data_IF_726961737842
#
_entry.id   IF_726961737842
#
_cell.length_a   1.000
_cell.length_b   1.000
_cell.length_c   1.000
_cell.angle_alpha   90.00
_cell.angle_beta   90.00
_cell.angle_gamma   90.00
#
_symmetry.space_group_name_H-M   'P 1'
#
loop_
_entity.id
_entity.type
_entity.pdbx_description
1 polymer ?
#
# COMPACT_ATOMS: atom_id res chain seq x y z
N UNK A 1 41.98 -39.58 -37.04
CA UNK A 1 40.73 -38.92 -37.32
C UNK A 1 39.29 -38.82 -37.05
N UNK A 2 38.92 -39.84 -36.47
CA UNK A 2 37.91 -40.57 -35.68
C UNK A 2 37.76 -40.73 -34.36
N UNK A 3 38.52 -40.90 -33.82
CA UNK A 3 38.77 -40.64 -32.04
C UNK A 3 38.72 -39.31 -31.95
N UNK A 4 39.33 -38.27 -32.22
CA UNK A 4 39.43 -37.01 -31.90
C UNK A 4 38.35 -36.17 -32.15
N UNK A 5 37.35 -36.64 -33.09
CA UNK A 5 35.63 -36.12 -33.75
C UNK A 5 34.74 -36.55 -31.74
N UNK A 6 34.95 -38.00 -31.82
CA UNK A 6 34.08 -38.90 -30.68
C UNK A 6 34.62 -37.72 -29.35
N UNK A 7 35.95 -37.77 -28.99
CA UNK A 7 36.21 -36.78 -27.85
C UNK A 7 36.21 -35.11 -27.49
N UNK A 8 36.10 -34.53 -28.96
CA UNK A 8 35.18 -33.53 -28.80
C UNK A 8 33.55 -33.25 -29.63
N UNK A 9 33.12 -34.24 -29.60
CA UNK A 9 31.61 -34.55 -29.10
C UNK A 9 31.17 -34.79 -27.66
N UNK A 10 31.66 -35.70 -27.03
CA UNK A 10 31.90 -35.85 -25.75
C UNK A 10 31.96 -34.67 -24.84
N UNK A 11 33.27 -33.67 -24.93
CA UNK A 11 33.52 -32.93 -24.37
C UNK A 11 32.44 -31.52 -24.05
N UNK A 12 31.57 -31.50 -25.90
CA UNK A 12 30.47 -30.40 -25.93
C UNK A 12 29.01 -30.93 -25.51
N UNK A 13 29.31 -32.39 -25.21
CA UNK A 13 27.89 -32.75 -24.62
C UNK A 13 28.07 -32.71 -23.40
N UNK A 14 29.16 -32.77 -22.45
CA UNK A 14 29.09 -32.21 -21.10
C UNK A 14 29.39 -31.09 -20.71
N UNK A 15 29.46 -30.23 -21.46
CA UNK A 15 29.68 -28.68 -21.57
C UNK A 15 27.94 -28.51 -21.77
N UNK A 16 27.42 -28.87 -22.85
CA UNK A 16 26.30 -28.32 -22.29
C UNK A 16 25.15 -28.90 -21.48
N UNK A 17 25.53 -30.38 -21.07
CA UNK A 17 24.85 -31.01 -20.08
C UNK A 17 25.24 -29.76 -18.42
N UNK A 18 26.58 -29.47 -18.31
CA UNK A 18 26.75 -28.52 -17.25
C UNK A 18 26.28 -27.10 -16.97
N UNK A 19 26.35 -27.07 -18.55
CA UNK A 19 25.59 -25.28 -18.91
C UNK A 19 23.75 -25.45 -18.64
N UNK A 20 23.06 -26.18 -19.20
CA UNK A 20 22.16 -26.98 -18.52
C UNK A 20 21.66 -27.32 -17.07
N UNK A 21 22.48 -27.92 -16.57
CA UNK A 21 22.53 -28.35 -15.01
C UNK A 21 22.73 -26.45 -14.02
N UNK A 22 23.45 -25.70 -14.73
CA UNK A 22 23.34 -24.75 -14.12
C UNK A 22 22.41 -23.90 -14.32
N UNK A 23 21.53 -23.81 -15.71
CA UNK A 23 20.72 -22.94 -16.43
C UNK A 23 19.20 -23.57 -14.82
N UNK A 24 19.30 -24.87 -15.02
CA UNK A 24 17.69 -25.29 -14.04
C UNK A 24 18.49 -25.79 -12.88
N UNK A 25 19.45 -25.13 -12.18
CA UNK A 25 19.61 -25.83 -10.86
C UNK A 25 18.71 -25.05 -10.01
N UNK A 26 18.40 -26.32 -8.75
CA UNK A 26 17.61 -25.65 -7.74
C UNK A 26 18.05 -24.50 -7.17
N UNK A 27 19.33 -24.25 -6.79
CA UNK A 27 19.72 -23.18 -6.13
C UNK A 27 19.75 -21.85 -7.12
N UNK A 28 19.64 -21.61 -8.19
CA UNK A 28 19.17 -20.83 -9.05
C UNK A 28 17.74 -19.99 -8.57
N UNK A 29 16.97 -21.37 -8.87
CA UNK A 29 15.48 -21.34 -8.46
C UNK A 29 15.13 -20.40 -6.89
N UNK A 30 15.93 -21.11 -5.83
CA UNK A 30 15.89 -20.77 -4.53
C UNK A 30 16.35 -19.12 -4.58
N UNK A 31 17.15 -19.04 -4.95
CA UNK A 31 18.06 -17.12 -5.44
C UNK A 31 16.97 -16.39 -5.57
N UNK A 32 16.77 -16.81 -6.79
CA UNK A 32 15.29 -16.06 -7.60
C UNK A 32 14.16 -15.59 -6.62
N UNK A 33 13.78 -16.81 -5.83
CA UNK A 33 12.37 -16.72 -4.72
C UNK A 33 13.42 -15.74 -3.57
N UNK A 34 14.41 -15.99 -3.35
CA UNK A 34 14.61 -15.34 -2.47
C UNK A 34 15.16 -13.45 -2.61
N UNK A 35 15.19 -13.58 -4.09
CA UNK A 35 15.10 -12.15 -4.17
C UNK A 35 13.91 -11.08 -4.50
N UNK A 36 13.01 -12.00 -4.74
CA UNK A 36 11.59 -11.50 -4.74
C UNK A 36 11.00 -11.16 -2.97
N UNK A 37 11.88 -11.88 -2.09
CA UNK A 37 11.17 -11.22 -1.08
C UNK A 37 11.29 -9.69 -0.70
N UNK A 38 12.56 -9.18 -1.43
CA UNK A 38 12.51 -7.46 -1.91
C UNK A 38 11.30 -6.87 -2.59
N UNK A 39 10.50 -6.34 -2.03
CA UNK A 39 9.16 -6.30 -2.95
C UNK A 39 9.10 -5.37 -4.16
N UNK A 40 10.65 -4.17 -4.41
CA UNK A 40 11.13 -3.57 -5.36
C UNK A 40 11.05 -4.80 -6.28
N UNK A 41 11.92 -5.18 -6.05
CA UNK A 41 12.25 -6.55 -7.56
C UNK A 41 11.03 -6.98 -7.61
N UNK A 42 10.57 -8.11 -6.60
CA UNK A 42 8.99 -8.39 -7.26
C UNK A 42 8.18 -7.12 -8.07
N UNK A 43 7.60 -6.22 -7.33
CA UNK A 43 7.06 -5.40 -8.30
C UNK A 43 7.85 -5.09 -9.64
N UNK A 44 8.73 -4.94 -9.83
CA UNK A 44 9.81 -4.74 -11.48
C UNK A 44 9.08 -6.08 -12.29
N UNK A 45 9.60 -7.04 -11.55
CA UNK A 45 9.09 -8.06 -12.08
C UNK A 45 7.35 -8.44 -12.78
N UNK A 46 6.88 -7.81 -11.76
CA UNK A 46 5.17 -8.00 -12.09
C UNK A 46 5.04 -6.63 -13.22
N UNK A 47 5.38 -5.63 -13.15
CA UNK A 47 5.16 -4.59 -14.01
C UNK A 47 5.89 -4.94 -15.74
N UNK A 48 6.90 -5.93 -15.15
CA UNK A 48 7.47 -6.27 -16.96
C UNK A 48 6.74 -7.41 -17.19
N UNK A 49 6.13 -8.42 -16.69
CA UNK A 49 5.29 -9.42 -17.17
C UNK A 49 4.31 -8.66 -17.43
N UNK A 50 3.64 -7.70 -16.66
CA UNK A 50 2.09 -7.37 -17.09
C UNK A 50 2.00 -6.36 -18.24
N UNK A 51 3.44 -5.78 -18.89
CA UNK A 51 3.45 -5.19 -19.98
C UNK A 51 3.92 -6.15 -21.42
N UNK A 52 4.55 -7.21 -20.56
CA UNK A 52 5.26 -8.08 -22.03
C UNK A 52 4.49 -9.26 -21.84
N UNK A 53 4.24 -10.30 -20.87
CA UNK A 53 3.37 -11.46 -21.18
C UNK A 53 1.43 -11.58 -21.30
N UNK A 54 1.02 -11.84 -22.50
CA UNK A 54 -0.42 -11.37 -22.54
C UNK A 54 -0.96 -12.34 -21.79
N UNK A 55 -0.36 -13.50 -21.54
CA UNK A 55 -1.07 -14.45 -20.85
C UNK A 55 -1.36 -14.10 -18.87
N UNK A 56 -0.04 -13.71 -18.60
CA UNK A 56 0.08 -12.79 -16.59
C UNK A 56 -0.94 -12.13 -16.94
N UNK A 57 -1.09 -10.82 -18.25
CA UNK A 57 -2.04 -10.06 -18.24
C UNK A 57 -3.58 -10.13 -18.11
N UNK A 58 -3.58 -10.98 -19.01
CA UNK A 58 -5.05 -11.75 -19.17
C UNK A 58 -5.55 -12.12 -17.63
N UNK A 59 -4.96 -12.67 -17.03
CA UNK A 59 -4.96 -13.38 -15.44
C UNK A 59 -5.06 -12.06 -14.28
N UNK A 60 -4.54 -11.00 -14.16
CA UNK A 60 -4.27 -10.00 -14.07
C UNK A 60 -5.75 -9.25 -14.08
N UNK A 61 -5.86 -8.79 -15.11
CA UNK A 61 -6.98 -8.12 -15.61
C UNK A 61 -8.33 -8.81 -15.35
N UNK A 62 -8.52 -10.19 -15.42
CA UNK A 62 -9.35 -10.75 -15.10
C UNK A 62 -9.78 -11.17 -13.37
N UNK A 63 -9.14 -11.14 -12.66
CA UNK A 63 -9.04 -11.38 -11.30
C UNK A 63 -8.89 -9.99 -10.97
N UNK A 64 -9.03 -8.58 -11.33
CA UNK A 64 -9.42 -7.09 -11.09
C UNK A 64 -10.71 -7.09 -11.74
N UNK A 65 -11.19 -7.55 -12.50
CA UNK A 65 -13.03 -7.62 -12.83
C UNK A 65 -13.76 -8.55 -12.05
N UNK A 66 -13.26 -9.69 -11.72
CA UNK A 66 -13.58 -10.29 -10.35
C UNK A 66 -13.90 -9.31 -9.22
N UNK A 67 -12.45 -8.65 -8.91
CA UNK A 67 -12.75 -7.85 -7.39
C UNK A 67 -13.75 -6.85 -7.54
N UNK A 68 -13.46 -5.81 -8.59
CA UNK A 68 -13.53 -4.72 -8.91
C UNK A 68 -15.61 -4.59 -9.60
N UNK A 69 -15.44 -5.63 -10.27
CA UNK A 69 -17.44 -5.24 -10.74
C UNK A 69 -17.75 -6.34 -9.98
N UNK A 70 -18.82 -5.08 -8.92
CA UNK A 70 -19.51 -5.52 -8.08
C UNK A 70 -21.20 -6.00 -8.22
N UNK A 71 -21.17 -6.07 -9.78
CA UNK A 71 -22.48 -6.39 -10.59
C UNK A 71 -22.10 -7.79 -10.63
N UNK A 72 -21.36 -8.47 -10.68
CA UNK A 72 -21.27 -10.16 -10.67
C UNK A 72 -21.01 -10.60 -9.57
N UNK A 73 -21.01 -12.07 -9.41
CA UNK A 73 -20.83 -12.69 -7.82
C UNK A 73 -19.35 -12.82 -8.00
N UNK A 74 -18.62 -12.53 -6.42
CA UNK A 74 -17.22 -13.14 -6.55
C UNK A 74 -17.07 -14.55 -6.19
N UNK A 75 -16.45 -14.88 -7.40
CA UNK A 75 -16.17 -16.46 -7.72
C UNK A 75 -14.78 -16.70 -7.38
N UNK A 76 -14.47 -16.75 -5.59
CA UNK A 76 -13.00 -17.50 -5.13
C UNK A 76 -12.48 -18.55 -5.52
N UNK A 77 -13.19 -19.52 -6.45
CA UNK A 77 -12.19 -20.65 -7.03
C UNK A 77 -11.58 -19.97 -8.14
N UNK A 78 -12.57 -19.45 -8.87
CA UNK A 78 -11.96 -18.99 -9.87
C UNK A 78 -10.76 -17.71 -9.61
N UNK A 79 -10.90 -17.06 -9.17
CA UNK A 79 -9.97 -15.88 -8.25
C UNK A 79 -8.79 -16.42 -7.70
N UNK A 80 -8.86 -17.55 -7.14
CA UNK A 80 -7.63 -18.60 -6.50
C UNK A 80 -6.56 -19.30 -7.80
N UNK A 81 -7.69 -19.43 -9.00
CA UNK A 81 -6.93 -19.98 -10.09
C UNK A 81 -6.01 -19.16 -10.57
N UNK A 82 -6.90 -17.69 -10.86
CA UNK A 82 -5.90 -16.73 -11.21
C UNK A 82 -5.26 -16.48 -10.93
N UNK A 83 -5.01 -16.48 -9.49
CA UNK A 83 -3.85 -16.32 -8.62
C UNK A 83 -2.60 -17.26 -8.51
N UNK A 84 -3.49 -18.24 -8.42
CA UNK A 84 -1.91 -19.64 -8.78
C UNK A 84 -1.40 -19.18 -10.24
N UNK A 85 -2.28 -18.96 -11.01
CA UNK A 85 -1.73 -18.61 -12.55
C UNK A 85 -0.62 -17.48 -12.47
N UNK A 86 -0.71 -16.12 -11.63
CA UNK A 86 0.35 -15.06 -11.65
C UNK A 86 1.14 -15.70 -10.67
N UNK A 87 1.51 -16.11 -9.47
CA UNK A 87 2.58 -16.48 -8.99
C UNK A 87 3.25 -17.85 -9.65
N UNK A 88 2.87 -18.77 -10.52
CA UNK A 88 3.78 -19.55 -11.10
C UNK A 88 4.38 -18.69 -12.14
N UNK A 89 3.68 -18.00 -12.97
CA UNK A 89 4.13 -16.99 -13.98
C UNK A 89 5.61 -15.88 -13.16
N UNK A 90 5.37 -15.67 -11.59
CA UNK A 90 6.45 -14.59 -11.04
C UNK A 90 7.50 -16.03 -10.61
N UNK A 91 7.41 -17.12 -10.47
CA UNK A 91 8.37 -18.02 -10.06
C UNK A 91 7.89 -18.48 -8.66
N UNK A 92 6.68 -18.04 -8.08
CA UNK A 92 6.46 -17.92 -6.66
C UNK A 92 5.61 -19.36 -6.53
N UNK A 93 5.61 -19.96 -5.43
CA UNK A 93 4.84 -20.87 -5.14
C UNK A 93 3.38 -21.00 -5.09
N UNK A 94 2.47 -22.09 -5.30
CA UNK A 94 1.19 -22.27 -5.45
C UNK A 94 0.83 -21.81 -3.92
N UNK A 95 -0.90 -21.33 -3.81
CA UNK A 95 -1.27 -21.47 -2.77
C UNK A 95 -2.09 -22.09 -2.83
N UNK A 96 -2.37 -23.00 -1.35
CA UNK A 96 -3.73 -23.64 -1.57
C UNK A 96 -5.09 -22.84 -1.05
N UNK A 97 -6.07 -23.33 -1.88
CA UNK A 97 -7.33 -22.72 -2.00
C UNK A 97 -7.83 -22.37 -0.86
N UNK A 98 -7.91 -23.19 0.55
CA UNK A 98 -8.09 -23.04 2.47
C UNK A 98 -7.15 -21.86 2.44
N UNK A 99 -6.21 -21.64 2.22
CA UNK A 99 -5.16 -20.54 2.48
C UNK A 99 -5.43 -19.29 1.74
N UNK A 100 -5.95 -19.63 0.59
CA UNK A 100 -6.54 -18.10 0.15
C UNK A 100 -7.63 -17.32 0.59
N UNK A 101 -6.83 -16.09 1.12
CA UNK A 101 -8.14 -16.03 2.03
C UNK A 101 -8.63 -14.02 2.06
N UNK A 102 -8.25 -14.42 0.08
CA UNK A 102 -8.33 -12.55 -0.59
C UNK A 102 -9.87 -12.58 -1.14
N UNK A 103 -10.36 -11.12 -1.12
CA UNK A 103 -11.96 -11.16 -1.91
C UNK A 103 -11.82 -9.67 -1.94
N UNK A 104 -13.20 -9.40 -1.98
CA UNK A 104 -13.13 -7.88 -2.16
C UNK A 104 -13.57 -6.99 -0.84
N UNK A 105 -12.64 -6.55 -0.97
CA UNK A 105 -12.44 -5.61 0.26
C UNK A 105 -12.97 -4.42 0.23
N UNK A 106 -14.00 -3.74 1.03
CA UNK A 106 -14.65 -2.60 0.58
C UNK A 106 -14.77 -1.46 -0.09
N UNK A 107 -15.66 -2.53 -0.90
CA UNK A 107 -16.11 -2.20 -2.52
C UNK A 107 -17.55 -1.92 -2.53
N UNK A 108 -18.09 -0.51 -2.89
CA UNK A 108 -19.34 0.12 -2.80
C UNK A 108 -19.92 0.83 -3.96
N UNK A 109 -20.94 0.85 -4.57
CA UNK A 109 -21.72 1.11 -5.52
C UNK A 109 -21.47 3.18 -5.49
N UNK A 110 -21.02 3.29 -6.18
CA UNK A 110 -21.04 5.11 -6.18
C UNK A 110 -22.06 5.58 -6.47
N UNK A 111 -22.80 6.34 -6.12
CA UNK A 111 -23.72 7.55 -6.11
C UNK A 111 -23.26 8.36 -7.32
N UNK A 112 -24.36 9.06 -8.01
CA UNK A 112 -23.64 10.36 -8.58
C UNK A 112 -22.55 11.53 -7.45
N UNK A 113 -21.56 11.81 -8.33
CA UNK A 113 -20.36 12.70 -7.77
C UNK A 113 -21.03 13.86 -7.36
N UNK A 114 -21.02 14.49 -6.05
CA UNK A 114 -20.69 16.16 -5.91
C UNK A 114 -19.79 16.79 -6.80
N UNK A 115 -19.81 17.92 -7.07
CA UNK A 115 -18.95 18.88 -7.85
C UNK A 115 -17.84 19.04 -7.46
N UNK A 116 -16.93 19.58 -8.18
CA UNK A 116 -15.47 19.88 -8.15
C UNK A 116 -15.01 20.37 -6.62
N UNK A 117 -13.84 20.06 -6.90
CA UNK A 117 -12.98 19.99 -5.52
C UNK A 117 -12.13 20.88 -5.53
N UNK A 118 -12.25 21.87 -4.51
CA UNK A 118 -11.52 22.73 -4.40
C UNK A 118 -9.51 22.12 -4.69
N UNK A 119 -8.58 23.48 -5.17
CA UNK A 119 -7.27 22.59 -5.02
C UNK A 119 -7.05 22.85 -3.18
N UNK A 120 -6.07 22.09 -2.83
CA UNK A 120 -4.95 22.48 -1.83
C UNK A 120 -4.67 23.35 -1.69
N UNK A 121 -4.72 23.99 -0.74
CA UNK A 121 -4.12 25.02 -0.32
C UNK A 121 -2.55 24.90 0.73
N UNK A 122 -1.46 24.96 -0.71
CA UNK A 122 -0.55 25.04 -0.41
C UNK A 122 0.30 25.91 0.94
N UNK A 123 0.21 26.78 1.47
CA UNK A 123 0.46 27.79 2.14
C UNK A 123 -0.15 27.95 3.33
N UNK A 124 -1.10 27.07 3.58
CA UNK A 124 -2.33 27.34 4.87
C UNK A 124 -1.46 26.88 5.99
N UNK A 125 -0.64 25.83 6.15
CA UNK A 125 -0.24 25.75 7.35
C UNK A 125 0.95 25.03 7.33
N UNK A 126 1.95 25.47 8.25
CA UNK A 126 3.18 24.49 8.40
C UNK A 126 3.23 23.24 9.41
N UNK A 127 3.25 22.17 8.35
CA UNK A 127 3.27 21.24 9.42
C UNK A 127 4.11 20.48 10.63
N UNK A 128 5.33 20.96 10.26
CA UNK A 128 6.24 21.01 10.76
C UNK A 128 6.18 21.86 12.49
N UNK A 129 5.37 22.63 12.49
CA UNK A 129 4.70 23.36 13.95
C UNK A 129 3.58 21.97 14.75
N UNK A 130 2.98 21.32 14.12
CA UNK A 130 1.64 20.82 14.16
C UNK A 130 2.68 19.22 14.71
N UNK A 131 3.30 18.50 13.71
CA UNK A 131 3.63 17.27 13.94
C UNK A 131 5.16 17.38 14.06
N UNK A 132 5.57 16.98 15.22
CA UNK A 132 7.10 16.76 15.44
C UNK A 132 8.18 15.22 15.04
N UNK A 133 6.84 14.43 15.08
CA UNK A 133 7.67 13.21 14.82
C UNK A 133 6.18 11.94 14.42
N UNK A 134 6.65 10.99 13.48
CA UNK A 134 6.18 9.92 13.07
C UNK A 134 6.83 8.77 13.84
N UNK A 135 6.77 8.13 14.56
CA UNK A 135 7.73 7.11 15.23
C UNK A 135 6.94 5.74 14.68
N UNK A 136 8.15 5.00 14.73
CA UNK A 136 7.94 3.59 13.83
C UNK A 136 8.83 2.61 14.98
N UNK A 137 7.99 1.07 15.16
CA UNK A 137 9.34 0.83 15.85
C UNK A 137 10.30 0.27 14.93
N UNK A 138 11.63 0.55 15.53
CA UNK A 138 13.22 0.48 14.49
C UNK A 138 13.04 -1.41 13.89
N UNK A 139 12.40 -2.04 14.30
CA UNK A 139 12.18 -3.73 13.59
C UNK A 139 11.50 -3.72 12.26
N UNK A 140 10.40 -2.82 12.25
CA UNK A 140 9.51 -2.22 11.41
C UNK A 140 10.67 -1.85 10.21
N UNK A 141 11.24 -0.55 10.37
CA UNK A 141 12.27 0.00 9.51
C UNK A 141 13.00 -1.12 8.94
N UNK A 142 13.35 -1.53 9.47
CA UNK A 142 14.81 -3.43 9.45
C UNK A 142 14.00 -4.00 8.62
N UNK A 143 12.89 -4.23 8.60
CA UNK A 143 11.54 -5.24 7.56
C UNK A 143 11.92 -4.47 6.44
N UNK A 144 12.03 -3.10 6.29
CA UNK A 144 11.79 -2.50 4.80
C UNK A 144 10.31 -1.56 4.80
N UNK A 145 9.78 -1.82 6.07
CA UNK A 145 8.46 -0.94 5.80
C UNK A 145 8.75 0.86 6.08
N UNK A 146 10.16 0.88 5.71
CA UNK A 146 10.21 2.22 5.79
C UNK A 146 9.41 3.21 5.48
N UNK A 147 8.83 4.63 6.23
CA UNK A 147 8.19 6.02 5.29
C UNK A 147 9.18 6.66 4.50
N UNK A 148 8.73 6.60 3.40
CA UNK A 148 9.33 6.98 2.62
C UNK A 148 8.73 8.50 1.94
N UNK A 149 7.52 9.10 2.18
CA UNK A 149 7.28 10.21 1.94
C UNK A 149 5.41 10.37 2.76
N UNK A 150 5.35 11.81 2.95
CA UNK A 150 3.65 12.86 3.19
C UNK A 150 3.32 13.31 1.86
N UNK A 151 2.32 12.98 1.76
CA UNK A 151 1.23 14.02 1.37
C UNK A 151 0.45 14.65 2.11
N UNK A 152 0.16 16.28 1.89
CA UNK A 152 -0.35 16.93 2.81
C UNK A 152 -1.14 17.93 2.22
N UNK A 153 -2.66 17.65 2.44
CA UNK A 153 -3.54 18.83 1.92
C UNK A 153 -4.22 19.52 2.88
N UNK A 154 -4.09 20.89 3.13
CA UNK A 154 -5.01 21.85 3.94
C UNK A 154 -6.31 22.31 3.14
N UNK A 155 -7.32 22.37 3.78
CA UNK A 155 -9.06 22.26 3.75
C UNK A 155 -9.38 23.15 4.24
N UNK A 156 -9.81 24.36 3.41
CA UNK A 156 -10.55 25.99 4.10
C UNK A 156 -11.76 26.24 3.82
N UNK A 157 -12.64 26.56 3.94
CA UNK A 157 -14.28 26.61 3.56
C UNK A 157 -14.74 25.63 2.98
N UNK A 158 -14.44 24.63 2.65
CA UNK A 158 -14.84 23.28 2.01
C UNK A 158 -13.84 22.34 2.04
N UNK A 159 -14.64 20.97 2.71
CA UNK A 159 -13.70 20.14 2.58
C UNK A 159 -14.44 18.46 1.97
N UNK A 160 -13.88 18.46 1.02
CA UNK A 160 -14.59 17.61 -0.10
C UNK A 160 -16.10 17.91 -0.62
N UNK A 161 -16.16 19.33 -0.91
CA UNK A 161 -17.71 19.67 -1.26
C UNK A 161 -18.46 19.86 0.27
N UNK A 162 -17.90 19.53 1.43
CA UNK A 162 -19.11 19.83 2.28
C UNK A 162 -18.34 21.28 2.98
N UNK A 163 -19.07 21.97 3.34
CA UNK A 163 -18.66 23.53 3.77
C UNK A 163 -18.33 22.87 5.23
N UNK A 164 -17.20 23.94 5.50
CA UNK A 164 -16.54 24.06 6.71
C UNK A 164 -16.24 25.38 7.45
N UNK A 165 -17.04 25.85 8.34
CA UNK A 165 -16.61 27.06 8.73
C UNK A 165 -15.74 27.32 10.12
N UNK A 166 -15.11 28.30 10.18
CA UNK A 166 -13.99 28.32 11.25
C UNK A 166 -12.89 27.15 11.77
N UNK A 167 -12.57 26.42 10.95
CA UNK A 167 -11.82 25.38 10.46
C UNK A 167 -10.91 24.79 9.41
N UNK A 168 -9.72 24.46 10.01
CA UNK A 168 -9.40 24.30 8.54
C UNK A 168 -9.07 22.55 9.43
N UNK A 169 -9.03 22.15 8.12
CA UNK A 169 -8.71 20.36 8.12
C UNK A 169 -7.42 20.21 6.80
N UNK A 170 -6.43 19.83 7.68
CA UNK A 170 -5.48 18.98 7.31
C UNK A 170 -5.42 17.24 7.40
N UNK A 171 -5.71 16.67 5.82
CA UNK A 171 -5.54 15.41 5.44
C UNK A 171 -3.90 15.28 5.49
N UNK A 172 -3.62 14.34 6.08
CA UNK A 172 -2.31 14.42 6.44
C UNK A 172 -1.96 12.60 5.49
N UNK A 173 -1.56 11.86 4.58
CA UNK A 173 -0.93 10.90 3.93
C UNK A 173 0.24 10.33 4.29
N UNK A 174 0.72 9.69 4.96
CA UNK A 174 1.69 8.70 5.01
C UNK A 174 2.25 7.29 3.64
N UNK A 175 3.16 7.14 3.19
CA UNK A 175 3.38 6.51 2.28
C UNK A 175 4.84 5.65 2.87
N UNK A 176 4.43 4.41 3.04
CA UNK A 176 5.57 3.39 3.21
C UNK A 176 5.75 2.69 2.58
N UNK A 177 7.42 1.99 2.34
CA UNK A 177 8.12 1.35 1.53
C UNK A 177 7.55 -0.24 1.30
N UNK A 178 6.39 -0.53 2.51
CA UNK A 178 5.70 -2.09 1.74
C UNK A 178 5.10 -2.23 3.36
N UNK A 179 3.76 -3.52 3.31
CA UNK A 179 3.51 -3.54 4.48
C UNK A 179 3.67 -5.13 5.21
N UNK A 180 4.54 -5.74 5.59
CA UNK A 180 4.90 -7.17 5.88
C UNK A 180 3.65 -8.06 6.57
N UNK A 181 3.41 -8.52 5.82
CA UNK A 181 2.78 -9.63 6.84
C UNK A 181 3.54 -10.80 7.49
N UNK A 182 3.06 -11.07 9.00
CA UNK A 182 4.24 -11.44 9.69
C UNK A 182 4.02 -12.98 9.17
N UNK A 183 3.52 -13.61 8.13
CA UNK A 183 3.03 -15.24 7.54
C UNK A 183 2.97 -15.42 6.21
N UNK A 184 2.61 -14.46 5.53
CA UNK A 184 2.52 -14.59 4.00
C UNK A 184 3.03 -13.66 2.87
N UNK A 185 4.06 -13.03 3.23
CA UNK A 185 4.60 -11.70 2.67
C UNK A 185 4.39 -11.66 1.60
N UNK A 186 5.52 -12.19 0.39
CA UNK A 186 5.43 -12.00 -0.65
C UNK A 186 4.34 -12.64 -1.89
N UNK A 187 3.04 -13.18 -0.58
CA UNK A 187 2.17 -13.50 -1.67
C UNK A 187 1.18 -12.51 -1.30
N UNK A 188 1.17 -11.41 0.39
CA UNK A 188 0.49 -10.52 0.19
C UNK A 188 0.70 -9.36 -1.02
N UNK A 189 2.23 -9.22 -0.97
CA UNK A 189 2.71 -8.28 -1.86
C UNK A 189 2.07 -8.52 -3.62
N UNK A 190 1.95 -9.76 -4.04
CA UNK A 190 1.50 -10.01 -5.26
C UNK A 190 -0.17 -9.62 -5.27
N UNK A 191 -0.36 -10.12 -4.31
CA UNK A 191 -2.20 -9.13 -3.92
C UNK A 191 -2.37 -8.26 -3.76
N UNK A 192 -1.16 -7.42 -3.45
CA UNK A 192 -1.32 -5.83 -3.39
C UNK A 192 -1.42 -5.55 -4.26
N UNK A 193 0.10 -5.87 -5.77
CA UNK A 193 0.16 -5.73 -6.89
C UNK A 193 -0.95 -5.75 -7.84
N UNK A 194 -1.82 -6.58 -7.26
CA UNK A 194 -3.09 -6.82 -8.07
C UNK A 194 -4.25 -6.21 -7.63
N UNK A 195 -4.60 -5.60 -6.21
CA UNK A 195 -5.91 -5.44 -5.79
C UNK A 195 -5.76 -3.69 -5.49
N UNK A 196 -4.24 -3.11 -5.18
CA UNK A 196 -3.96 -2.01 -4.94
C UNK A 196 -3.47 -1.31 -6.32
N UNK A 197 -2.41 -2.31 -6.88
CA UNK A 197 -2.11 -1.88 -7.74
C UNK A 197 -0.57 -1.19 -7.45
N UNK A 198 0.26 -1.71 -6.58
CA UNK A 198 1.36 -1.30 -5.51
C UNK A 198 1.76 -2.05 -4.79
N UNK A 199 2.79 -1.97 -4.13
CA UNK A 199 3.41 -2.87 -3.12
C UNK A 199 3.25 -1.56 -1.29
N UNK A 200 3.82 -0.45 -2.13
CA UNK A 200 3.32 0.48 -0.42
C UNK A 200 2.09 0.76 -0.37
N UNK A 201 2.13 0.87 1.07
CA UNK A 201 1.30 0.86 2.08
C UNK A 201 1.17 2.25 2.37
N UNK A 202 -0.19 2.89 2.15
CA UNK A 202 -0.70 3.86 2.22
C UNK A 202 -1.72 4.59 3.30
N UNK A 203 -1.47 5.48 4.51
CA UNK A 203 -2.28 5.36 5.57
C UNK A 203 -2.74 6.87 5.36
N UNK A 204 -3.61 7.09 6.01
CA UNK A 204 -4.20 8.93 5.77
C UNK A 204 -4.99 8.91 7.72
N UNK A 205 -4.47 10.14 7.90
CA UNK A 205 -5.37 10.34 8.86
C UNK A 205 -5.94 12.02 8.67
N UNK A 206 -6.63 12.83 9.84
CA UNK A 206 -7.22 14.37 9.56
C UNK A 206 -6.34 14.66 10.68
N UNK A 207 -6.39 16.31 10.83
CA UNK A 207 -6.28 16.98 11.91
C UNK A 207 -7.29 18.00 11.86
N UNK A 208 -7.56 18.32 12.61
CA UNK A 208 -8.91 19.74 12.87
C UNK A 208 -8.38 20.34 13.20
N UNK A 209 -8.04 21.89 12.67
CA UNK A 209 -7.54 23.28 13.67
C UNK A 209 -8.51 23.85 13.61
N UNK A 210 -8.67 25.15 14.55
CA UNK A 210 -8.90 26.36 14.49
C UNK A 210 -8.80 27.37 13.76
N UNK A 211 -9.59 28.04 12.77
CA UNK A 211 -9.21 28.60 11.79
C UNK A 211 -8.08 30.01 12.66
N UNK A 212 -8.98 30.75 13.63
CA UNK A 212 -8.38 31.83 14.21
C UNK A 212 -7.40 31.61 14.69
N UNK A 213 -7.23 30.57 15.75
CA UNK A 213 -5.61 30.53 16.51
C UNK A 213 -5.29 29.56 16.07
N UNK A 214 -5.41 28.59 14.93
CA UNK A 214 -4.64 27.64 14.89
C UNK A 214 -4.48 26.23 15.53
N UNK A 215 -5.11 26.32 16.79
CA UNK A 215 -4.87 25.24 18.11
C UNK A 215 -5.33 24.17 17.60
N UNK A 216 -4.72 22.84 17.83
CA UNK A 216 -5.62 21.69 17.40
C UNK A 216 -6.87 21.20 18.13
N UNK A 217 -8.36 21.30 17.64
CA UNK A 217 -9.26 20.84 18.15
C UNK A 217 -8.90 18.69 18.10
N UNK A 218 -9.16 18.06 17.26
CA UNK A 218 -9.10 16.62 17.03
C UNK A 218 -8.11 16.13 16.06
N UNK A 219 -7.57 15.22 15.82
CA UNK A 219 -6.52 14.33 15.64
C UNK A 219 -8.16 13.25 15.39
N UNK A 220 -7.98 12.96 14.11
CA UNK A 220 -8.89 11.57 13.88
C UNK A 220 -8.30 10.97 12.73
N UNK A 221 -8.51 9.34 13.06
CA UNK A 221 -7.93 8.28 12.16
C UNK A 221 -8.43 7.53 11.34
N UNK A 222 -9.75 8.45 10.82
CA UNK A 222 -10.36 7.70 10.44
C UNK A 222 -10.79 7.41 8.96
N UNK A 223 -11.58 6.00 8.33
CA UNK A 223 -11.11 6.13 7.29
C UNK A 223 -12.31 7.04 6.17
N UNK A 224 -11.99 6.60 4.91
CA UNK A 224 -12.36 7.45 4.27
C UNK A 224 -12.76 6.69 2.68
N UNK A 225 -13.30 7.59 1.52
CA UNK A 225 -13.79 6.51 0.30
C UNK A 225 -12.89 7.23 -1.14
N UNK A 226 -12.06 6.41 -1.47
CA UNK A 226 -11.76 7.11 -2.84
C UNK A 226 -12.24 6.13 -4.12
N UNK A 227 -12.58 7.33 -5.33
CA UNK A 227 -13.42 6.67 -6.26
C UNK A 227 -12.16 6.30 -7.43
N UNK A 228 -12.49 4.77 -8.31
CA UNK A 228 -11.50 4.41 -9.35
C UNK A 228 -11.71 4.85 -10.13
N UNK A 229 -10.66 5.39 -11.28
CA UNK A 229 -10.81 6.02 -12.50
C UNK A 229 -11.44 5.10 -13.50
N UNK A 230 -11.20 3.57 -13.74
CA UNK A 230 -11.72 2.74 -14.15
C UNK A 230 -12.63 2.40 -14.22
N UNK A 231 -13.17 2.10 -13.07
CA UNK A 231 -13.91 0.97 -12.04
C UNK A 231 -14.87 1.87 -11.60
N UNK A 232 -16.51 1.56 -11.97
CA UNK A 232 -17.47 2.19 -11.50
C UNK A 232 -17.57 2.30 -10.22
N UNK A 233 -16.99 1.59 -9.55
CA UNK A 233 -16.68 1.79 -7.57
C UNK A 233 -15.88 2.88 -7.13
N UNK A 234 -16.95 2.76 -5.75
CA UNK A 234 -15.87 2.90 -4.67
C UNK A 234 -14.87 2.24 -3.83
N UNK A 235 -13.93 2.72 -2.81
CA UNK A 235 -13.28 1.82 -2.57
C UNK A 235 -13.22 2.91 -1.00
N UNK A 236 -13.70 1.95 -0.34
CA UNK A 236 -13.35 2.37 1.31
C UNK A 236 -12.64 2.03 1.96
N UNK A 237 -11.44 3.11 2.24
CA UNK A 237 -9.97 2.49 2.74
C UNK A 237 -10.93 2.37 4.59
N UNK A 238 -10.21 1.94 5.08
CA UNK A 238 -10.74 1.33 6.43
C UNK A 238 -9.80 2.40 7.34
N UNK A 239 -10.78 2.51 8.80
CA UNK A 239 -9.76 3.47 9.49
C UNK A 239 -8.76 2.91 9.82
N UNK A 240 -7.77 3.71 10.40
CA UNK A 240 -6.24 3.56 10.31
C UNK A 240 -5.64 3.57 12.01
N UNK A 241 -6.49 3.51 12.71
CA UNK A 241 -6.67 3.78 14.26
C UNK A 241 -6.05 2.47 15.46
N UNK A 242 -4.85 2.30 15.67
CA UNK A 242 -4.62 1.74 16.52
C UNK A 242 -5.22 0.76 17.52
N UNK A 243 -6.19 1.43 18.41
CA UNK A 243 -6.63 1.23 19.88
C UNK A 243 -5.83 1.13 20.67
N UNK A 244 -6.08 -0.40 21.25
CA UNK A 244 -4.87 -0.68 22.01
C UNK A 244 -4.22 -1.84 21.34
N UNK A 245 -4.08 -1.81 20.17
CA UNK A 245 -3.37 -3.21 19.53
C UNK A 245 -1.71 -2.77 19.27
N UNK A 246 -0.61 -3.53 19.63
CA UNK A 246 0.68 -3.59 19.89
C UNK A 246 1.21 -4.20 18.05
N UNK A 247 2.81 -4.30 18.16
CA UNK A 247 2.73 -4.69 17.40
C UNK A 247 2.84 -5.76 16.33
N UNK A 248 2.74 -6.27 17.17
CA UNK A 248 2.27 -8.41 16.69
C UNK A 248 1.02 -8.36 16.27
N UNK A 249 0.33 -7.12 16.06
CA UNK A 249 -1.54 -7.79 15.67
C UNK A 249 -1.64 -6.30 14.94
N UNK A 250 -2.78 -6.76 13.64
CA UNK A 250 -3.39 -5.83 13.02
C UNK A 250 -4.36 -5.08 13.57
N UNK A 251 -4.29 -3.83 13.26
CA UNK A 251 -5.68 -2.76 13.58
C UNK A 251 -6.26 -1.86 12.45
N UNK A 252 -7.52 -1.50 12.63
CA UNK A 252 -8.11 -0.59 11.92
C UNK A 252 -9.70 -0.24 12.54
N UNK A 253 -9.41 0.78 13.62
CA UNK A 253 -10.03 1.24 14.38
C UNK A 253 -10.49 2.87 13.67
N UNK A 254 -11.99 3.30 14.34
CA UNK A 254 -12.44 4.16 14.13
C UNK A 254 -11.74 5.46 15.44
N UNK A 255 -10.56 6.06 15.63
CA UNK A 255 -10.17 6.42 17.32
C UNK A 255 -10.07 8.01 16.28
N UNK A 256 -10.28 8.81 17.67
CA UNK A 256 -10.70 10.18 17.72
C UNK A 256 -10.22 11.05 18.71
N UNK A 257 -8.93 11.60 19.00
CA UNK A 257 -8.63 12.28 20.17
C UNK A 257 -9.12 13.87 19.88
N UNK A 258 -9.40 14.58 20.74
CA UNK A 258 -9.53 15.56 21.46
C UNK A 258 -8.88 16.64 22.30
N UNK A 259 -8.40 17.84 22.25
CA UNK A 259 -7.72 18.16 23.47
C UNK A 259 -6.63 17.80 23.87
N UNK A 260 -5.67 17.37 22.35
CA UNK A 260 -4.28 17.05 22.36
C UNK A 260 -3.22 17.84 22.61
N UNK A 261 -2.27 17.41 22.89
CA UNK A 261 -0.82 18.29 23.70
C UNK A 261 -0.36 18.34 22.20
N UNK A 262 0.20 19.21 21.89
CA UNK A 262 1.28 19.80 20.69
C UNK A 262 2.39 20.18 21.36
N UNK A 263 3.34 19.72 20.35
CA UNK A 263 3.11 19.21 19.13
C UNK A 263 2.91 17.96 19.29
N UNK A 264 2.23 17.22 17.96
CA UNK A 264 1.79 15.74 17.93
C UNK A 264 2.94 14.67 17.91
N UNK A 265 3.01 13.78 18.35
CA UNK A 265 4.02 12.65 17.95
C UNK A 265 2.58 11.62 17.69
N UNK A 266 3.28 11.22 15.98
CA UNK A 266 2.19 9.98 15.74
C UNK A 266 3.22 8.76 15.59
N UNK A 267 2.42 7.64 16.32
CA UNK A 267 3.10 5.98 16.79
C UNK A 267 2.35 5.65 15.65
N UNK A 268 3.40 4.92 14.47
CA UNK A 268 3.01 3.55 14.35
C UNK A 268 2.48 2.49 15.16
N UNK A 269 1.94 1.76 15.55
CA UNK A 269 1.75 0.86 16.77
C UNK A 269 1.75 -0.87 16.14
N UNK A 270 1.09 -1.06 14.75
CA UNK A 270 1.08 -1.98 14.29
C UNK A 270 1.44 -2.61 13.00
N UNK A 271 1.81 -3.59 12.74
CA UNK A 271 2.20 -4.33 11.82
C UNK A 271 1.93 -3.81 10.35
N UNK A 272 0.02 -3.49 10.06
CA UNK A 272 -0.54 -3.01 9.16
C UNK A 272 -0.12 -1.57 9.49
N UNK A 273 0.64 -1.00 9.90
CA UNK A 273 1.01 0.76 10.17
C UNK A 273 -0.82 1.67 10.82
N UNK A 274 -1.41 0.66 11.46
CA UNK A 274 -1.96 1.00 12.66
C UNK A 274 -1.88 2.26 13.34
N UNK A 275 -1.84 3.67 13.61
CA UNK A 275 -1.60 4.99 14.03
C UNK A 275 -2.38 5.29 15.14
N UNK A 276 -1.49 5.96 15.69
CA UNK A 276 -2.32 6.60 16.98
C UNK A 276 -1.54 7.52 18.04
N UNK A 277 -1.94 8.30 18.47
CA UNK A 277 -0.93 9.45 19.76
C UNK A 277 -0.75 8.65 20.94
N UNK A 278 -0.91 7.49 21.16
CA UNK A 278 -0.44 6.76 22.08
C UNK A 278 0.31 5.77 21.67
N UNK A 279 1.90 5.31 22.50
CA UNK A 279 2.81 4.53 21.87
C UNK A 279 1.99 3.00 22.96
N UNK A 280 1.55 2.11 21.81
CA UNK A 280 1.34 1.10 22.67
C UNK A 280 2.52 -0.14 22.50
N UNK A 281 3.79 0.72 22.49
CA UNK A 281 4.98 -0.27 22.11
C UNK A 281 5.78 0.16 23.27
N UNK A 282 5.82 0.47 24.69
CA UNK A 282 6.56 1.09 25.06
C UNK A 282 7.92 0.62 25.10
N UNK A 283 8.35 -0.98 25.31
CA UNK A 283 9.01 -1.13 25.46
C UNK A 283 9.94 -1.71 24.18
N UNK A 284 9.64 -1.48 22.70
CA UNK A 284 10.14 -1.50 21.55
C UNK A 284 11.10 -0.30 21.34
N UNK A 285 12.24 -1.06 20.94
CA UNK A 285 13.27 0.74 20.52
C UNK A 285 12.52 1.02 18.91
N UNK A 286 12.48 3.26 19.19
CA UNK A 286 11.87 3.33 18.10
C UNK A 286 12.69 4.34 17.21
N UNK A 287 12.60 4.35 15.96
CA UNK A 287 12.98 5.61 14.83
C UNK A 287 12.18 6.63 15.19
N UNK A 288 12.38 7.57 15.04
CA UNK A 288 11.76 8.79 14.76
C UNK A 288 11.81 9.66 13.67
N UNK A 289 11.18 9.78 12.74
CA UNK A 289 11.18 10.31 11.76
C UNK A 289 10.92 11.96 12.24
N UNK A 290 11.69 12.71 12.16
CA UNK A 290 11.75 14.37 12.06
C UNK A 290 10.86 14.88 10.53
N UNK A 291 10.31 15.68 10.72
CA UNK A 291 9.47 16.13 9.41
C UNK A 291 10.41 16.75 8.09
N UNK A 292 11.89 17.23 8.50
CA UNK A 292 13.12 17.65 7.96
C UNK A 292 13.62 16.83 6.93
N UNK A 293 13.51 15.25 7.26
CA UNK A 293 13.97 14.49 7.22
C UNK A 293 12.83 13.58 5.87
N UNK A 294 12.12 13.76 5.72
CA UNK A 294 10.97 12.92 4.69
C UNK A 294 11.17 14.49 3.71
N UNK A 295 10.25 13.37 2.45
CA UNK A 295 9.36 14.07 1.32
C UNK A 295 8.58 14.37 1.61
N UNK A 296 8.27 15.92 1.98
CA UNK A 296 7.18 16.36 2.00
C UNK A 296 6.10 16.87 0.55
N UNK A 297 5.12 16.58 0.10
CA UNK A 297 4.63 16.65 -0.79
C UNK A 297 2.95 18.02 -0.72
N UNK A 298 2.92 18.63 -1.10
CA UNK A 298 1.25 19.20 -1.37
C UNK A 298 0.54 18.38 -1.90
N UNK A 299 -0.47 17.54 -1.46
CA UNK A 299 -1.50 16.64 -2.26
C UNK A 299 -2.04 15.62 -1.13
N UNK A 300 -3.01 15.16 -1.59
CA UNK A 300 -4.03 14.54 -1.01
C UNK A 300 -3.72 12.88 -1.21
N UNK A 301 -4.53 12.36 -0.31
CA UNK A 301 -4.47 10.73 -0.82
C UNK A 301 -4.45 10.47 -2.23
N UNK A 302 -5.36 11.14 -2.89
CA UNK A 302 -5.23 10.34 -4.21
C UNK A 302 -4.15 10.99 -5.28
N UNK A 303 -3.63 11.51 -4.91
CA UNK A 303 -2.16 12.16 -5.66
C UNK A 303 -1.11 10.82 -4.89
N UNK A 304 -1.09 10.56 -3.89
CA UNK A 304 -0.13 9.10 -3.26
C UNK A 304 -0.91 8.07 -3.96
N UNK A 305 -1.76 8.02 -4.22
CA UNK A 305 -2.66 6.55 -4.82
C UNK A 305 -2.06 6.53 -6.52
N UNK A 306 -2.51 7.64 -7.25
CA UNK A 306 -1.94 7.78 -8.13
C UNK A 306 -0.33 8.03 -8.34
N UNK A 307 0.51 8.54 -7.77
CA UNK A 307 2.06 8.19 -7.92
C UNK A 307 2.66 7.05 -7.76
N UNK A 308 1.87 6.39 -7.22
CA UNK A 308 2.48 4.88 -6.95
C UNK A 308 2.11 3.99 -7.03
N UNK A 309 0.90 3.92 -7.45
CA UNK A 309 -0.02 2.80 -8.26
C UNK A 309 0.03 2.82 -9.94
N UNK A 310 -0.51 1.30 -10.27
CA UNK A 310 -0.30 0.95 -11.65
C UNK A 310 -1.98 1.64 -11.75
N UNK A 311 -2.79 1.06 -11.10
CA UNK A 311 -4.55 1.52 -10.80
C UNK A 311 -4.28 3.23 -10.91
N UNK A 312 -5.50 3.54 -11.28
CA UNK A 312 -5.87 4.81 -11.41
C UNK A 312 -7.01 5.45 -10.82
N UNK A 313 -7.14 6.48 -10.02
CA UNK A 313 -7.88 6.99 -8.84
C UNK A 313 -8.23 8.34 -9.60
N UNK A 314 -9.78 8.52 -9.75
CA UNK A 314 -10.33 9.71 -9.70
C UNK A 314 -9.89 10.89 -8.88
N UNK A 315 -9.55 12.32 -9.01
CA UNK A 315 -8.91 13.51 -8.47
C UNK A 315 -10.61 14.26 -7.75
N UNK A 316 -11.76 13.53 -8.84
CA UNK A 316 -12.99 14.37 -8.58
C UNK A 316 -13.78 13.71 -7.37
N UNK A 317 -13.20 12.64 -6.44
CA UNK A 317 -14.32 12.25 -5.43
C UNK A 317 -13.39 11.76 -3.95
N UNK A 318 -13.59 12.18 -3.24
CA UNK A 318 -12.90 11.44 -1.89
C UNK A 318 -14.51 11.44 -0.87
N UNK A 319 -15.25 10.76 -0.54
CA UNK A 319 -16.20 11.02 0.84
C UNK A 319 -15.68 10.01 2.00
N UNK A 320 -15.29 11.06 3.16
CA UNK A 320 -15.95 10.97 4.15
C UNK A 320 -15.56 12.32 5.47
N UNK A 321 -16.88 13.05 5.67
CA UNK A 321 -16.22 14.14 6.76
C UNK A 321 -15.80 13.64 7.57
N UNK A 322 -14.38 14.48 7.96
CA UNK A 322 -13.59 13.79 9.19
C UNK A 322 -13.96 13.99 11.07
#
# INVERSE_FOLDING_TARGET
MKKAYIVLLLVLSLAIALALLNVFSPQRNIQEISDLKDSRVLKEKFFFLYENDPEFKKSVDRLRELLFNTLEEYNKTEAWILFNSILKKLGLPEVELGDFKYGRGGLIPSPEPPLKLKPCCENCVNLSRIVKAIVIPRRDLEGGNGLKALYVCAYKGDFYGYPISERIILEVTLVFSDEDSPSHDVEYDVWRLIAWGRVEDIETFFIVLDEETGEIEKVSFRGLVIKMADWPNERRISPIGSGGAAFVSAAHELTVFQDVEEPLIIYVNAWNHALSLKDNNVFLDKYFYSLENIEIRVGRRIDAENDYSMLKYSSQNVQSLP
#
